data_IF_724821439733
#
_entry.id   IF_724821439733
#
_cell.length_a   1.000
_cell.length_b   1.000
_cell.length_c   1.000
_cell.angle_alpha   90.00
_cell.angle_beta   90.00
_cell.angle_gamma   90.00
#
_symmetry.space_group_name_H-M   'P 1'
#
loop_
_entity.id
_entity.type
_entity.pdbx_description
1 polymer ?
#
# COMPACT_ATOMS: atom_id res chain seq x y z
N UNK A 1 30.22 -10.94 0.18
CA UNK A 1 29.68 -10.30 -1.41
C UNK A 1 29.09 -9.01 -0.81
N UNK A 2 29.48 -8.16 -1.01
CA UNK A 2 28.18 -7.14 -0.71
C UNK A 2 27.16 -7.48 -1.87
N UNK A 3 25.90 -7.59 -1.45
CA UNK A 3 24.68 -7.87 -2.31
C UNK A 3 25.08 -6.66 -3.09
N UNK A 4 24.34 -6.88 -4.60
CA UNK A 4 24.37 -5.67 -5.74
C UNK A 4 23.06 -5.16 -4.77
N UNK A 5 23.29 -4.01 -5.34
CA UNK A 5 22.59 -2.92 -4.86
C UNK A 5 21.12 -2.46 -5.51
N UNK A 6 19.63 -3.12 -4.56
CA UNK A 6 18.70 -3.32 -5.37
C UNK A 6 18.09 -1.66 -6.08
N UNK A 7 18.40 -1.00 -5.87
CA UNK A 7 17.98 0.33 -6.46
C UNK A 7 19.22 1.20 -7.16
N UNK A 8 19.36 1.87 -8.21
CA UNK A 8 20.39 2.12 -8.68
C UNK A 8 20.43 3.85 -8.15
N UNK A 9 21.60 4.56 -8.90
CA UNK A 9 21.76 6.07 -8.10
C UNK A 9 20.37 6.76 -9.10
N UNK A 10 20.08 6.17 -9.98
CA UNK A 10 18.83 7.26 -10.66
C UNK A 10 17.21 7.02 -9.62
N UNK A 11 17.12 5.84 -9.47
CA UNK A 11 16.19 5.39 -8.40
C UNK A 11 16.58 6.08 -7.10
N UNK A 12 17.74 6.28 -6.07
CA UNK A 12 17.76 7.13 -5.18
C UNK A 12 17.63 8.89 -5.41
N UNK A 13 17.86 9.27 -6.57
CA UNK A 13 17.19 10.54 -6.92
C UNK A 13 16.15 10.52 -6.50
N UNK A 14 15.53 10.18 -7.46
CA UNK A 14 14.07 10.00 -8.02
C UNK A 14 13.61 10.02 -6.63
N UNK A 15 13.70 9.09 -5.48
CA UNK A 15 12.78 8.74 -4.15
C UNK A 15 13.28 9.90 -4.02
N UNK A 16 14.53 10.43 -3.68
CA UNK A 16 14.79 11.61 -2.72
C UNK A 16 13.89 13.03 -2.91
N UNK A 17 13.92 13.13 -4.41
CA UNK A 17 13.36 14.28 -4.83
C UNK A 17 11.68 14.39 -4.45
N UNK A 18 11.20 13.11 -4.04
CA UNK A 18 9.67 12.98 -3.99
C UNK A 18 9.17 12.60 -2.71
N UNK A 19 10.19 12.20 -1.82
CA UNK A 19 9.74 11.28 -0.85
C UNK A 19 9.26 12.84 0.42
N UNK A 20 8.27 12.67 1.25
CA UNK A 20 7.47 12.02 1.37
C UNK A 20 5.96 11.98 0.69
N UNK A 21 6.07 13.11 -0.29
CA UNK A 21 4.82 13.84 -0.68
C UNK A 21 4.25 13.44 -1.95
N UNK A 22 5.28 13.28 -2.69
CA UNK A 22 5.02 12.70 -4.30
C UNK A 22 5.49 11.90 -4.95
N UNK A 23 4.50 11.08 -5.31
CA UNK A 23 4.86 9.35 -6.05
C UNK A 23 6.43 9.75 -7.12
N UNK A 24 6.89 8.24 -6.99
CA UNK A 24 8.19 8.21 -8.00
C UNK A 24 7.99 7.18 -8.75
N UNK A 25 8.85 7.00 -9.84
CA UNK A 25 8.92 6.09 -10.66
C UNK A 25 10.46 5.76 -10.59
N UNK A 26 10.55 4.39 -10.01
CA UNK A 26 11.99 3.68 -9.41
C UNK A 26 12.40 2.22 -10.44
N UNK A 27 13.61 1.97 -10.55
CA UNK A 27 14.11 1.03 -11.14
C UNK A 27 14.69 0.16 -10.12
N UNK A 28 14.89 -1.11 -10.40
CA UNK A 28 15.07 -2.03 -9.14
C UNK A 28 15.53 -3.43 -9.73
N UNK A 29 16.72 -4.38 -9.13
CA UNK A 29 17.23 -5.60 -9.44
C UNK A 29 16.21 -6.69 -8.91
N UNK A 30 14.91 -6.67 -8.76
CA UNK A 30 14.47 -7.76 -7.91
C UNK A 30 13.55 -8.68 -8.68
N UNK A 31 13.65 -8.38 -9.94
CA UNK A 31 12.49 -9.07 -11.25
C UNK A 31 13.02 -10.10 -11.18
N UNK A 32 14.23 -10.71 -11.67
CA UNK A 32 14.55 -12.19 -11.33
C UNK A 32 15.10 -12.58 -10.00
N UNK A 33 14.42 -11.59 -8.74
CA UNK A 33 14.73 -12.60 -7.75
C UNK A 33 14.19 -14.15 -7.34
N UNK A 34 14.85 -14.55 -7.12
CA UNK A 34 14.17 -16.70 -6.90
C UNK A 34 12.80 -16.64 -5.90
N UNK A 35 12.96 -15.39 -4.94
CA UNK A 35 11.85 -15.54 -3.74
C UNK A 35 10.40 -14.62 -4.69
N UNK A 36 10.77 -14.48 -5.58
CA UNK A 36 9.59 -13.80 -6.33
C UNK A 36 9.19 -14.99 -7.65
N UNK A 37 9.61 -16.01 -7.87
CA UNK A 37 8.86 -16.49 -8.59
C UNK A 37 7.88 -17.50 -7.80
N UNK A 38 6.98 -17.81 -9.33
CA UNK A 38 5.61 -18.91 -8.74
C UNK A 38 5.96 -19.77 -7.86
N UNK A 39 6.67 -20.54 -8.36
CA UNK A 39 6.59 -21.57 -7.34
C UNK A 39 7.28 -21.33 -5.96
N UNK A 40 8.21 -20.69 -5.73
CA UNK A 40 8.74 -19.96 -4.14
C UNK A 40 7.34 -19.60 -3.67
N UNK A 41 6.57 -19.05 -4.39
CA UNK A 41 5.53 -17.91 -3.89
C UNK A 41 4.18 -19.05 -3.23
N UNK A 42 4.18 -19.89 -4.25
CA UNK A 42 3.12 -21.08 -4.20
C UNK A 42 3.56 -21.97 -3.10
N UNK A 43 5.27 -22.23 -2.47
CA UNK A 43 5.61 -22.43 -1.59
C UNK A 43 5.12 -21.89 -0.24
N UNK A 44 5.36 -20.54 -0.65
CA UNK A 44 5.59 -19.62 0.87
C UNK A 44 4.30 -19.63 1.06
N UNK A 45 2.95 -19.46 0.27
CA UNK A 45 1.48 -19.53 0.74
C UNK A 45 1.24 -20.82 1.53
N UNK A 46 1.79 -22.01 1.46
CA UNK A 46 2.12 -23.63 2.42
C UNK A 46 2.43 -22.81 3.95
N UNK A 47 3.20 -22.04 3.45
CA UNK A 47 3.74 -21.88 5.48
C UNK A 47 3.58 -20.48 5.70
N UNK A 48 2.66 -19.79 5.53
CA UNK A 48 2.33 -18.88 6.04
C UNK A 48 0.91 -19.14 6.98
N UNK A 49 0.58 -18.21 7.77
CA UNK A 49 -0.78 -18.40 8.75
C UNK A 49 -1.66 -18.11 7.55
N UNK A 50 -3.00 -19.27 7.74
CA UNK A 50 -3.93 -18.91 6.86
C UNK A 50 -4.72 -17.22 7.20
N UNK A 51 -4.94 -16.53 8.11
CA UNK A 51 -5.37 -15.30 8.18
C UNK A 51 -4.70 -13.89 7.94
N UNK A 52 -3.36 -14.52 7.51
CA UNK A 52 -2.78 -13.45 6.75
C UNK A 52 -2.37 -14.11 4.83
N UNK A 53 -3.52 -14.49 4.74
CA UNK A 53 -3.61 -15.17 3.08
C UNK A 53 -5.15 -14.30 3.10
N UNK A 54 -4.86 -13.80 1.74
CA UNK A 54 -6.49 -12.89 0.83
C UNK A 54 -6.63 -13.74 -0.32
N UNK A 55 -7.68 -13.89 -0.99
CA UNK A 55 -7.98 -13.80 -2.11
C UNK A 55 -9.52 -13.89 -2.52
N UNK A 56 -9.58 -13.01 -3.94
CA UNK A 56 -10.85 -12.68 -4.56
C UNK A 56 -11.40 -12.92 -5.74
N UNK A 57 -12.35 -12.71 -6.70
CA UNK A 57 -12.21 -12.34 -7.88
C UNK A 57 -11.89 -10.95 -8.06
N UNK A 58 -11.18 -10.51 -8.99
CA UNK A 58 -10.79 -9.07 -9.24
C UNK A 58 -11.13 -8.87 -10.91
N UNK A 59 -11.62 -9.49 -11.89
CA UNK A 59 -12.05 -9.31 -13.38
C UNK A 59 -13.27 -8.40 -13.15
N UNK A 60 -13.56 -6.91 -14.10
CA UNK A 60 -14.55 -6.45 -14.26
C UNK A 60 -15.14 -6.11 -12.65
N UNK A 61 -14.20 -5.36 -11.93
CA UNK A 61 -15.07 -4.91 -10.50
C UNK A 61 -15.02 -3.43 -10.54
N UNK A 62 -16.21 -3.09 -10.32
CA UNK A 62 -16.14 -1.68 -9.98
C UNK A 62 -15.56 -0.99 -9.22
N UNK A 63 -14.96 0.48 -9.87
CA UNK A 63 -13.89 0.86 -8.58
C UNK A 63 -13.96 1.56 -7.75
N UNK A 64 -15.39 1.84 -7.10
CA UNK A 64 -15.93 2.37 -5.75
C UNK A 64 -16.52 1.00 -4.46
N UNK A 65 -16.30 -0.17 -5.37
CA UNK A 65 -16.84 -1.68 -5.14
C UNK A 65 -15.74 -1.63 -3.05
N UNK A 66 -16.75 -1.73 -2.07
CA UNK A 66 -16.10 -2.43 -1.03
C UNK A 66 -15.24 -3.78 -1.16
N UNK A 67 -14.45 -4.13 0.36
CA UNK A 67 -14.24 -5.13 0.39
C UNK A 67 -14.81 -6.23 0.51
N UNK A 68 -16.23 -5.86 1.35
CA UNK A 68 -17.00 -6.97 1.75
C UNK A 68 -17.98 -7.46 0.51
N UNK A 69 -17.81 -6.32 -0.43
CA UNK A 69 -19.13 -6.69 -1.79
C UNK A 69 -18.68 -7.62 -2.88
N UNK A 70 -16.76 -7.46 -2.42
CA UNK A 70 -15.76 -8.32 -3.31
C UNK A 70 -16.44 -9.73 -3.72
N UNK A 71 -16.50 -10.19 -4.61
CA UNK A 71 -16.71 -11.39 -4.89
C UNK A 71 -15.45 -12.76 -4.93
N UNK A 72 -16.00 -13.59 -3.49
CA UNK A 72 -15.44 -14.74 -3.85
C UNK A 72 -15.14 -15.85 -4.89
N UNK A 73 -13.81 -15.82 -5.47
CA UNK A 73 -13.85 -17.03 -6.33
C UNK A 73 -13.96 -18.47 -6.19
N UNK A 74 -14.45 -18.86 -5.12
CA UNK A 74 -14.73 -20.53 -5.10
C UNK A 74 -13.64 -21.39 -4.85
N UNK A 75 -12.22 -20.47 -5.15
CA UNK A 75 -11.26 -21.37 -4.99
C UNK A 75 -10.64 -21.51 -4.04
N UNK A 76 -9.68 -22.51 -3.55
CA UNK A 76 -8.49 -22.05 -2.73
C UNK A 76 -7.64 -21.49 -3.30
N UNK A 77 -6.81 -21.01 -2.00
CA UNK A 77 -5.89 -20.12 -2.25
C UNK A 77 -4.53 -20.68 -3.03
N UNK A 78 -4.46 -22.16 -2.69
CA UNK A 78 -3.86 -22.80 -3.72
C UNK A 78 -3.84 -22.87 -4.74
N UNK A 79 -4.97 -22.66 -5.54
CA UNK A 79 -5.97 -23.26 -6.44
C UNK A 79 -6.02 -22.36 -7.52
N UNK A 80 -6.37 -20.86 -6.68
CA UNK A 80 -5.97 -20.12 -7.02
C UNK A 80 -4.50 -19.15 -7.80
N UNK A 81 -3.75 -19.21 -6.76
CA UNK A 81 -1.98 -19.26 -7.51
C UNK A 81 -2.22 -20.48 -8.61
N UNK A 82 -2.21 -21.23 -8.89
CA UNK A 82 -2.16 -22.44 -9.21
C UNK A 82 -2.60 -22.29 -11.18
N UNK A 83 -3.78 -21.57 -10.97
CA UNK A 83 -4.76 -21.29 -11.95
C UNK A 83 -5.11 -19.51 -12.32
N UNK A 84 -3.62 -19.06 -11.80
CA UNK A 84 -3.91 -17.41 -11.58
C UNK A 84 -4.21 -16.95 -13.01
N UNK A 85 -3.69 -17.73 -14.49
CA UNK A 85 -3.58 -17.12 -15.03
C UNK A 85 -5.15 -16.90 -16.41
N UNK A 86 -5.98 -18.01 -15.88
CA UNK A 86 -6.90 -18.05 -16.48
C UNK A 86 -8.29 -17.94 -15.23
N UNK A 87 -8.43 -18.19 -13.70
CA UNK A 87 -9.30 -18.21 -12.91
C UNK A 87 -9.94 -16.16 -12.62
N UNK A 88 -9.19 -15.04 -13.20
CA UNK A 88 -9.58 -13.57 -12.59
C UNK A 88 -9.65 -12.93 -11.64
N UNK A 89 -8.41 -13.53 -10.55
CA UNK A 89 -9.07 -13.55 -9.71
C UNK A 89 -7.17 -12.76 -9.09
N UNK A 90 -7.20 -12.43 -7.62
CA UNK A 90 -6.09 -11.67 -7.09
C UNK A 90 -5.90 -12.70 -5.83
N UNK A 91 -4.75 -12.64 -5.67
CA UNK A 91 -3.97 -13.73 -4.53
C UNK A 91 -3.47 -12.42 -3.29
N UNK A 92 -3.40 -11.95 -2.19
CA UNK A 92 -2.72 -11.54 -1.51
C UNK A 92 -1.96 -12.17 -0.18
N UNK A 93 -0.29 -12.58 -0.42
CA UNK A 93 0.05 -12.54 0.60
C UNK A 93 0.76 -11.43 1.81
N UNK A 94 0.19 -11.57 3.11
CA UNK A 94 0.72 -10.57 3.74
C UNK A 94 1.48 -10.80 5.14
N UNK A 95 2.18 -10.20 5.78
CA UNK A 95 3.11 -10.08 6.45
C UNK A 95 3.71 -11.19 6.18
N UNK A 96 4.49 -10.86 4.82
CA UNK A 96 6.02 -12.08 4.32
C UNK A 96 6.77 -11.72 5.08
N UNK A 97 6.93 -11.32 6.05
CA UNK A 97 8.35 -11.57 6.76
C UNK A 97 8.25 -12.56 8.14
N UNK A 98 6.98 -13.09 8.18
CA UNK A 98 7.26 -14.33 9.11
C UNK A 98 7.79 -15.03 8.78
N UNK A 99 8.07 -15.32 7.15
CA UNK A 99 8.88 -16.56 6.75
C UNK A 99 10.32 -15.77 6.95
N UNK A 100 11.43 -16.69 7.49
CA UNK A 100 12.68 -15.87 7.61
C UNK A 100 13.58 -15.68 6.33
N UNK A 101 12.77 -16.01 5.09
CA UNK A 101 13.72 -15.78 3.41
C UNK A 101 13.15 -14.27 3.50
N UNK A 102 12.33 -14.41 3.30
CA UNK A 102 11.43 -13.18 2.80
C UNK A 102 11.51 -11.96 4.11
N UNK A 103 11.72 -12.10 5.13
CA UNK A 103 11.71 -11.02 5.88
C UNK A 103 13.37 -10.22 6.00
N UNK A 104 14.37 -11.26 5.68
CA UNK A 104 15.89 -10.81 5.32
C UNK A 104 15.70 -10.20 3.61
N UNK A 105 15.13 -10.65 2.85
CA UNK A 105 14.88 -9.42 1.51
C UNK A 105 14.61 -8.44 1.82
N UNK A 106 13.30 -8.34 2.58
CA UNK A 106 12.56 -6.92 3.38
C UNK A 106 13.18 -6.38 4.13
N UNK A 107 13.76 -6.89 5.10
CA UNK A 107 15.52 -6.10 5.61
C UNK A 107 16.27 -5.70 4.59
N UNK A 108 16.44 -6.63 3.59
CA UNK A 108 17.97 -5.83 2.62
C UNK A 108 17.97 -4.47 2.32
N UNK A 109 16.58 -4.74 0.98
CA UNK A 109 15.66 -3.65 0.45
C UNK A 109 15.62 -2.64 1.50
N UNK A 110 14.95 -2.47 2.07
CA UNK A 110 14.73 -1.44 3.14
C UNK A 110 15.93 -0.42 3.77
N UNK A 111 16.64 -1.56 4.73
CA UNK A 111 18.16 -1.05 5.01
C UNK A 111 18.88 -0.04 3.93
N UNK A 112 18.64 -0.40 2.42
CA UNK A 112 19.24 0.52 1.19
C UNK A 112 18.97 1.84 1.51
N UNK A 113 17.19 2.23 1.49
CA UNK A 113 17.15 3.34 1.41
C UNK A 113 16.90 4.37 2.72
N UNK A 114 16.66 3.47 4.09
CA UNK A 114 16.36 4.01 5.14
C UNK A 114 16.81 5.17 5.82
N UNK A 115 18.56 5.59 5.38
CA UNK A 115 19.12 6.88 5.54
C UNK A 115 18.65 8.03 4.90
N UNK A 116 18.12 8.17 3.19
CA UNK A 116 17.33 8.76 2.69
C UNK A 116 16.36 8.74 3.75
N UNK A 117 15.04 8.09 3.56
CA UNK A 117 13.62 8.18 4.67
C UNK A 117 14.07 8.36 5.75
N UNK A 118 15.05 8.07 6.64
CA UNK A 118 14.72 8.56 8.13
C UNK A 118 15.42 9.79 8.61
N UNK A 119 16.36 10.29 7.23
CA UNK A 119 16.73 11.88 7.22
C UNK A 119 15.10 12.91 7.32
N UNK A 120 14.07 11.99 6.88
CA UNK A 120 13.02 13.22 6.34
C UNK A 120 11.98 13.49 7.73
N UNK A 121 11.53 11.50 7.70
CA UNK A 121 10.68 11.49 8.35
C UNK A 121 10.63 10.79 9.88
N UNK A 122 12.05 10.79 10.40
CA UNK A 122 12.39 9.73 11.17
C UNK A 122 12.54 8.19 10.54
N UNK A 123 12.87 7.18 12.02
CA UNK A 123 12.75 6.10 12.03
C UNK A 123 11.62 5.29 11.19
N UNK A 124 12.23 4.25 10.32
CA UNK A 124 11.12 3.22 9.79
C UNK A 124 10.48 2.56 10.59
N UNK A 125 9.13 2.69 11.01
CA UNK A 125 8.63 1.97 12.07
C UNK A 125 7.30 1.03 11.53
N UNK A 126 6.97 0.12 12.20
CA UNK A 126 6.09 -0.95 11.14
C UNK A 126 5.93 -1.66 10.51
N UNK A 127 7.43 -1.88 9.98
CA UNK A 127 7.75 -2.10 8.10
C UNK A 127 6.81 -3.78 8.29
N UNK A 128 5.99 -3.94 6.97
CA UNK A 128 5.53 -4.99 6.44
C UNK A 128 5.70 -5.20 5.08
N UNK A 129 5.35 -6.09 5.20
CA UNK A 129 5.74 -6.80 3.23
C UNK A 129 4.78 -7.40 3.10
N UNK A 130 3.99 -7.22 1.20
CA UNK A 130 2.93 -7.79 0.59
C UNK A 130 3.57 -8.45 -0.60
N UNK A 131 3.05 -9.35 -0.84
CA UNK A 131 3.19 -9.59 -2.60
C UNK A 131 1.84 -9.97 -3.16
N UNK A 132 1.37 -9.35 -4.10
CA UNK A 132 0.11 -9.87 -4.83
C UNK A 132 0.92 -10.38 -6.28
N UNK A 133 0.11 -11.64 -6.19
CA UNK A 133 -0.16 -12.53 -7.46
C UNK A 133 -1.72 -12.25 -8.04
N UNK A 134 -1.31 -11.63 -9.44
CA UNK A 134 -2.94 -11.23 -9.80
C UNK A 134 -3.14 -11.20 -11.03
N UNK A 135 -4.19 -12.10 -12.28
CA UNK A 135 -4.80 -12.66 -13.08
C UNK A 135 -4.73 -11.55 -13.97
N UNK A 136 -4.67 -11.42 -15.10
CA UNK A 136 -4.43 -10.45 -16.11
C UNK A 136 -5.82 -9.77 -16.07
N UNK A 137 -6.21 -8.50 -16.52
CA UNK A 137 -6.93 -7.43 -16.31
C UNK A 137 -7.65 -7.60 -14.98
N UNK A 138 -7.01 -7.76 -14.15
CA UNK A 138 -7.50 -7.57 -12.43
C UNK A 138 -7.41 -5.91 -11.88
N UNK A 139 -8.30 -5.77 -11.40
CA UNK A 139 -8.69 -4.54 -10.65
C UNK A 139 -8.30 -4.74 -9.22
N UNK A 140 -7.51 -3.51 -8.61
CA UNK A 140 -7.27 -3.03 -7.59
C UNK A 140 -8.66 -1.86 -7.38
N UNK A 141 -9.56 -2.13 -6.39
CA UNK A 141 -10.55 -0.86 -6.68
C UNK A 141 -9.49 0.63 -5.81
N UNK A 142 -10.38 1.31 -6.16
CA UNK A 142 -9.91 2.76 -5.72
C UNK A 142 -9.91 2.44 -3.48
N UNK A 143 -8.78 2.82 -3.48
CA UNK A 143 -8.60 3.10 -1.80
C UNK A 143 -7.34 4.18 -1.32
N UNK A 144 -7.18 3.78 -0.01
CA UNK A 144 -5.66 4.69 0.07
C UNK A 144 -5.22 3.82 0.90
N UNK A 145 -3.81 3.73 1.19
CA UNK A 145 -2.98 3.28 2.79
C UNK A 145 -2.81 3.81 3.36
N UNK A 146 -2.32 3.53 4.78
CA UNK A 146 -1.95 4.36 5.64
C UNK A 146 -0.18 4.33 5.81
N UNK A 147 0.30 3.66 4.70
CA UNK A 147 1.47 3.66 4.52
C UNK A 147 2.20 4.40 3.82
N UNK A 148 3.44 5.00 4.28
CA UNK A 148 4.29 4.35 2.82
C UNK A 148 4.68 3.12 2.25
N UNK A 149 4.53 3.49 0.77
CA UNK A 149 4.79 1.89 0.28
C UNK A 149 5.84 2.25 -0.76
N UNK A 150 6.38 1.36 -1.45
CA UNK A 150 7.21 1.37 -2.50
C UNK A 150 6.51 -0.33 -3.05
N UNK A 151 5.96 -0.28 -4.41
CA UNK A 151 5.24 -1.47 -5.09
C UNK A 151 6.56 -1.80 -6.19
N UNK A 152 7.41 -2.77 -5.84
CA UNK A 152 8.08 -3.56 -7.03
C UNK A 152 7.34 -4.40 -7.59
N UNK A 153 7.49 -4.38 -9.36
CA UNK A 153 7.19 -4.84 -10.04
C UNK A 153 8.18 -6.58 -10.75
N UNK A 154 8.09 -7.37 -10.79
CA UNK A 154 8.57 -8.75 -10.30
C UNK A 154 8.17 -9.01 -11.64
N UNK A 155 6.59 -9.45 -12.02
CA UNK A 155 6.55 -10.31 -13.66
C UNK A 155 5.08 -9.75 -13.81
N UNK A 156 4.44 -9.34 -15.24
CA UNK A 156 3.91 -8.62 -15.75
C UNK A 156 3.41 -7.57 -15.70
N UNK A 157 3.13 -6.94 -16.62
CA UNK A 157 2.59 -5.23 -16.34
C UNK A 157 1.71 -4.79 -15.19
N UNK A 158 1.86 -3.64 -14.90
CA UNK A 158 0.23 -2.93 -14.65
C UNK A 158 0.44 -1.33 -14.29
N UNK A 159 -0.86 -0.75 -14.24
CA UNK A 159 -0.97 0.57 -14.15
C UNK A 159 -1.38 0.85 -12.99
N UNK A 160 -0.93 1.65 -12.12
CA UNK A 160 -1.73 2.22 -10.94
C UNK A 160 -1.59 3.93 -11.26
N UNK A 161 -3.18 3.75 -11.02
CA UNK A 161 -3.99 5.25 -10.87
C UNK A 161 -4.14 6.23 -9.93
N UNK A 162 -2.58 6.98 -9.25
CA UNK A 162 -2.95 7.92 -8.09
C UNK A 162 -3.05 9.08 -8.39
N UNK A 163 -3.68 9.67 -6.96
CA UNK A 163 -4.13 10.96 -7.03
C UNK A 163 -3.58 11.89 -5.69
N UNK A 164 -3.62 13.18 -5.80
CA UNK A 164 -3.12 13.91 -4.70
C UNK A 164 -3.82 13.35 -3.13
N UNK A 165 -2.51 13.35 -2.53
CA UNK A 165 -3.04 13.29 -1.14
C UNK A 165 -4.20 13.75 -0.74
N UNK A 166 -4.44 15.27 -1.06
CA UNK A 166 -5.18 16.41 -0.13
C UNK A 166 -6.07 17.07 -1.10
N UNK A 167 -6.50 16.31 -2.03
CA UNK A 167 -7.42 17.02 -3.59
C UNK A 167 -8.68 16.58 -2.29
N UNK A 168 -9.35 17.50 -2.04
CA UNK A 168 -10.67 17.62 -1.09
C UNK A 168 -12.17 17.01 -1.71
N UNK A 169 -12.05 16.79 -2.88
CA UNK A 169 -13.17 16.66 -3.43
C UNK A 169 -12.67 14.86 -4.22
N UNK A 170 -11.70 14.45 -4.19
CA UNK A 170 -11.89 12.79 -3.92
C UNK A 170 -11.41 12.39 -2.63
N UNK A 171 -10.69 13.09 -1.73
CA UNK A 171 -11.17 12.34 -0.67
C UNK A 171 -10.87 13.43 0.23
N UNK A 172 -12.40 13.68 1.05
CA UNK A 172 -12.79 14.48 2.24
C UNK A 172 -11.88 14.03 3.46
N UNK A 173 -11.69 14.72 4.67
CA UNK A 173 -11.17 14.52 5.55
C UNK A 173 -11.72 13.71 6.44
N UNK A 174 -13.34 13.72 6.82
CA UNK A 174 -14.15 12.64 7.40
C UNK A 174 -13.64 11.06 6.84
N UNK A 175 -13.44 11.21 5.48
CA UNK A 175 -12.81 9.38 5.10
C UNK A 175 -11.66 8.89 6.15
N UNK A 176 -10.50 10.03 6.10
CA UNK A 176 -9.66 9.70 6.77
C UNK A 176 -9.72 9.62 8.55
N UNK A 177 -10.75 10.15 8.68
CA UNK A 177 -11.27 9.77 10.27
C UNK A 177 -12.09 9.18 10.17
N UNK A 178 -12.83 8.64 9.28
CA UNK A 178 -13.34 7.25 9.90
C UNK A 178 -12.35 6.23 9.32
N UNK A 179 -11.51 6.25 8.51
CA UNK A 179 -10.53 4.95 8.90
C UNK A 179 -9.82 4.63 9.94
N UNK A 180 -9.24 5.72 10.56
CA UNK A 180 -8.41 5.38 11.34
C UNK A 180 -9.43 5.20 12.82
N UNK A 181 -10.61 5.33 12.65
CA UNK A 181 -11.83 4.51 13.79
C UNK A 181 -12.38 2.96 13.47
N UNK A 182 -11.75 2.62 12.96
CA UNK A 182 -12.02 1.06 11.96
C UNK A 182 -13.27 1.20 10.48
N UNK A 183 -13.24 2.14 10.51
CA UNK A 183 -13.95 2.32 8.81
C UNK A 183 -13.34 1.33 7.67
N UNK A 184 -13.82 1.63 6.61
CA UNK A 184 -13.22 1.11 5.26
C UNK A 184 -12.18 1.76 5.01
N UNK A 185 -10.97 1.12 4.15
CA UNK A 185 -10.10 1.98 3.53
C UNK A 185 -10.40 2.41 1.90
N UNK A 186 -11.66 1.23 1.50
CA UNK A 186 -12.25 1.82 -0.21
C UNK A 186 -13.01 3.29 -0.01
N UNK A 187 -12.76 3.86 -1.10
CA UNK A 187 -13.64 4.80 -1.45
C UNK A 187 -14.17 4.52 -2.74
N UNK A 188 -15.39 5.48 -2.47
CA UNK A 188 -16.57 5.62 -3.76
C UNK A 188 -16.00 5.91 -4.75
N UNK A 189 -16.49 5.76 -6.17
CA UNK A 189 -15.91 5.86 -7.10
C UNK A 189 -16.83 7.25 -8.12
N UNK A 190 -16.15 7.99 -8.94
CA UNK A 190 -16.93 8.81 -9.21
C UNK A 190 -16.27 8.76 -10.84
N UNK A 191 -17.08 8.92 -12.11
CA UNK A 191 -16.72 8.65 -13.10
C UNK A 191 -15.77 10.04 -13.81
N UNK A 192 -16.02 11.42 -12.73
CA UNK A 192 -15.72 12.75 -13.33
C UNK A 192 -13.85 12.64 -12.42
N UNK A 193 -13.55 11.74 -11.73
CA UNK A 193 -12.15 11.96 -10.88
C UNK A 193 -11.48 10.97 -12.02
N UNK A 194 -11.93 10.34 -13.36
CA UNK A 194 -10.78 9.72 -13.71
C UNK A 194 -9.92 10.82 -14.71
N UNK A 195 -10.11 11.80 -15.13
CA UNK A 195 -9.14 12.73 -15.96
C UNK A 195 -8.33 13.36 -14.46
N UNK A 196 -8.37 13.31 -13.34
CA UNK A 196 -7.20 13.62 -12.27
C UNK A 196 -6.60 12.89 -12.04
N UNK A 197 -6.42 11.28 -11.94
CA UNK A 197 -5.65 10.09 -11.77
C UNK A 197 -4.58 10.89 -12.54
N UNK A 198 -2.93 9.43 -12.54
CA UNK A 198 -2.21 10.69 -12.99
C UNK A 198 -1.46 9.15 -12.85
N UNK A 199 -1.39 8.27 -14.15
CA UNK A 199 -0.97 7.03 -14.23
C UNK A 199 -0.02 6.69 -14.65
N UNK A 200 0.50 5.63 -13.88
CA UNK A 200 1.99 5.24 -13.54
C UNK A 200 2.13 3.82 -13.90
N UNK A 201 2.29 3.21 -15.05
CA UNK A 201 2.61 2.23 -15.83
C UNK A 201 4.01 1.46 -15.10
N UNK A 202 4.01 0.17 -14.73
CA UNK A 202 5.44 -0.32 -14.87
C UNK A 202 5.55 -1.72 -15.02
N UNK A 203 6.79 -1.84 -15.36
CA UNK A 203 7.23 -3.72 -16.22
C UNK A 203 8.42 -4.33 -14.86
N UNK A 204 8.62 -5.46 -15.15
CA UNK A 204 9.67 -5.64 -14.31
C UNK A 204 10.79 -4.91 -14.12
N UNK A 205 11.50 -4.96 -13.23
CA UNK A 205 12.54 -4.33 -12.92
C UNK A 205 12.23 -2.61 -12.67
N UNK A 206 10.74 -2.58 -12.26
CA UNK A 206 10.51 -1.02 -12.28
C UNK A 206 9.34 -0.86 -11.18
N UNK A 207 9.41 0.25 -10.09
CA UNK A 207 9.09 0.43 -8.56
C UNK A 207 8.02 1.64 -8.94
N UNK A 208 6.66 1.76 -7.96
CA UNK A 208 6.51 2.88 -7.73
C UNK A 208 6.54 3.07 -5.83
N UNK A 209 7.08 4.60 -5.61
CA UNK A 209 7.16 4.81 -4.46
C UNK A 209 5.52 5.72 -4.24
N UNK A 210 4.55 5.22 -3.54
CA UNK A 210 3.52 5.61 -3.27
C UNK A 210 3.55 6.53 -1.91
N UNK A 211 2.87 7.69 -2.02
CA UNK A 211 3.09 8.52 -0.74
C UNK A 211 2.22 8.15 0.04
N UNK A 212 2.15 8.44 1.50
CA UNK A 212 1.19 7.81 2.84
C UNK A 212 -0.31 8.54 2.07
N UNK A 213 -1.08 7.81 2.18
CA UNK A 213 -2.47 8.31 2.04
C UNK A 213 -3.40 8.63 0.77
N UNK A 214 -1.96 8.26 -0.30
CA UNK A 214 -2.39 9.01 -1.92
C UNK A 214 -3.25 7.82 -2.51
N UNK A 215 -4.69 8.22 -2.77
CA UNK A 215 -6.10 7.25 -3.06
C UNK A 215 -4.85 7.09 -4.11
N UNK A 216 -5.34 5.70 -5.28
CA UNK A 216 -4.98 4.62 -5.71
C UNK A 216 -5.76 3.44 -6.40
N UNK A 217 -5.88 2.99 -7.53
CA UNK A 217 -6.48 2.11 -7.50
C UNK A 217 -5.57 1.89 -8.84
N UNK A 218 -5.67 -0.08 -9.01
CA UNK A 218 -4.78 -0.52 -9.79
C UNK A 218 -5.59 -1.53 -11.33
N UNK A 219 -5.19 -1.60 -12.14
CA UNK A 219 -5.12 -2.51 -13.51
C UNK A 219 -3.89 -3.44 -14.14
N UNK A 220 -3.69 -4.51 -13.96
CA UNK A 220 -3.05 -5.35 -14.53
C UNK A 220 -3.27 -5.30 -15.76
N UNK A 221 -2.26 -6.21 -16.64
CA UNK A 221 -2.39 -5.59 -18.08
C UNK A 221 -2.38 -7.56 -18.51
N UNK A 222 -2.24 -7.57 -20.13
CA UNK A 222 -2.65 -8.98 -20.71
C UNK A 222 -1.66 -10.50 -19.78
N UNK A 223 -1.26 -9.87 -18.98
CA UNK A 223 -0.12 -11.14 -18.26
C UNK A 223 -0.44 -11.47 -16.61
N UNK A 224 -0.27 -12.30 -16.64
CA UNK A 224 -0.07 -12.78 -14.67
C UNK A 224 1.24 -11.68 -13.72
N UNK A 225 0.62 -10.94 -13.27
CA UNK A 225 1.40 -9.98 -12.48
C UNK A 225 1.36 -10.51 -11.26
N UNK A 226 3.08 -10.10 -10.49
CA UNK A 226 3.26 -10.40 -9.17
C UNK A 226 3.97 -8.83 -9.16
N UNK A 227 3.91 -8.68 -7.93
CA UNK A 227 4.43 -7.38 -7.21
C UNK A 227 4.79 -7.37 -5.55
N UNK A 228 5.82 -7.22 -5.40
CA UNK A 228 6.39 -7.13 -3.65
C UNK A 228 5.76 -5.39 -3.45
N UNK A 229 5.37 -5.16 -2.27
CA UNK A 229 5.35 -3.63 -1.73
C UNK A 229 5.65 -3.99 -0.43
N UNK A 230 6.31 -2.96 0.06
CA UNK A 230 7.45 -2.64 1.29
C UNK A 230 6.51 -1.87 1.81
N UNK A 231 6.25 -1.82 3.06
CA UNK A 231 5.42 -0.72 3.45
C UNK A 231 5.93 -0.38 5.11
N UNK A 232 5.96 1.21 5.43
CA UNK A 232 6.53 1.25 6.48
C UNK A 232 5.89 2.56 7.11
N UNK A 233 5.56 2.90 8.25
CA UNK A 233 4.98 4.19 9.40
C UNK A 233 6.12 4.78 10.01
N UNK A 234 5.77 5.79 9.92
CA UNK A 234 6.71 7.02 10.72
C UNK A 234 6.34 7.48 11.92
N UNK A 235 6.74 8.24 12.72
CA UNK A 235 6.18 8.98 14.37
C UNK A 235 4.94 10.05 13.65
N UNK A 236 5.73 10.24 12.45
CA UNK A 236 4.18 11.63 11.88
C UNK A 236 3.87 11.30 11.49
N UNK A 237 3.14 9.86 10.92
CA UNK A 237 2.21 9.12 10.37
C UNK A 237 1.08 8.43 11.66
N UNK A 238 2.03 8.07 12.54
CA UNK A 238 0.99 8.04 13.82
C UNK A 238 0.40 9.18 14.56
N UNK A 239 1.31 10.47 14.67
CA UNK A 239 0.57 11.61 15.27
C UNK A 239 -1.29 11.78 14.25
N UNK A 240 -0.67 11.93 12.62
CA UNK A 240 -1.61 12.28 11.82
C UNK A 240 -2.84 11.07 12.29
N UNK A 241 -2.61 9.99 12.17
CA UNK A 241 -3.78 8.84 12.89
C UNK A 241 -4.23 9.08 13.95
N UNK A 242 -3.98 8.94 15.25
CA UNK A 242 -4.30 9.91 16.23
C UNK A 242 -4.96 11.02 16.33
N UNK A 243 -4.61 12.35 15.35
CA UNK A 243 -5.44 13.39 15.47
C UNK A 243 -6.61 13.08 14.72
N UNK A 244 -6.53 12.51 13.65
CA UNK A 244 -7.61 12.09 12.70
C UNK A 244 -8.78 11.31 13.65
N UNK A 245 -8.44 10.21 15.26
CA UNK A 245 -8.95 9.83 15.75
C UNK A 245 -9.96 11.02 16.79
N UNK A 246 -9.18 11.87 17.07
CA UNK A 246 -9.54 13.00 18.27
C UNK A 246 -10.60 13.81 17.13
N UNK A 247 -9.81 14.44 16.25
CA UNK A 247 -10.94 15.01 15.01
C UNK A 247 -12.61 14.54 15.68
N UNK A 248 -12.46 13.10 14.98
CA UNK A 248 -13.77 12.09 15.25
C UNK A 248 -14.34 12.14 16.17
N UNK A 249 -13.81 12.19 17.34
CA UNK A 249 -14.57 12.37 18.65
C UNK A 249 -15.16 13.60 18.94
N UNK A 250 -14.58 14.92 18.64
CA UNK A 250 -15.12 16.07 18.59
C UNK A 250 -16.12 16.36 17.58
N UNK A 251 -16.37 16.16 16.20
CA UNK A 251 -17.23 15.67 15.76
C UNK A 251 -18.65 15.41 16.34
N UNK A 252 -18.09 14.23 17.09
CA UNK A 252 -19.51 13.63 17.11
C UNK A 252 -19.77 14.01 18.66
N UNK A 253 -18.76 15.13 18.63
CA UNK A 253 -20.00 16.35 20.13
C UNK A 253 -20.54 17.35 19.49
N UNK A 254 -20.35 17.55 18.68
CA UNK A 254 -20.88 18.52 18.04
C UNK A 254 -19.82 19.77 17.11
N UNK A 255 -18.32 19.43 17.31
CA UNK A 255 -17.33 20.70 17.29
C UNK A 255 -16.91 20.23 15.66
N UNK A 256 -16.86 21.24 14.85
CA UNK A 256 -16.19 21.29 13.51
C UNK A 256 -14.61 21.36 14.02
N UNK A 257 -14.07 20.54 14.19
CA UNK A 257 -12.39 20.60 14.20
C UNK A 257 -11.43 21.19 12.82
N UNK A 258 -10.56 22.07 12.65
CA UNK A 258 -9.42 22.14 11.50
C UNK A 258 -9.40 21.00 10.94
N UNK A 259 -8.95 20.27 10.04
CA UNK A 259 -8.74 18.94 9.35
C UNK A 259 -7.14 18.99 10.25
N UNK A 260 -7.24 17.79 9.93
CA UNK A 260 -5.55 17.34 10.33
C UNK A 260 -4.56 17.73 9.46
N UNK A 261 -3.79 18.43 9.53
CA UNK A 261 -2.29 18.60 8.68
C UNK A 261 -1.46 17.94 8.18
N UNK A 262 -1.44 18.17 6.75
CA UNK A 262 -0.06 16.57 5.99
C UNK A 262 0.93 17.82 6.47
N UNK A 263 1.97 16.42 5.94
CA UNK A 263 2.98 16.45 6.44
C UNK A 263 4.09 18.05 5.24
N UNK A 264 5.04 18.40 6.01
CA UNK A 264 5.57 18.77 6.94
C UNK A 264 5.04 18.93 8.09
N UNK A 265 3.77 19.66 8.71
CA UNK A 265 3.40 19.88 9.67
C UNK A 265 2.98 18.80 10.71
N UNK A 266 3.15 18.60 11.87
CA UNK A 266 3.27 18.20 12.87
C UNK A 266 1.72 17.95 13.45
N UNK A 267 1.15 16.94 13.58
CA UNK A 267 0.06 16.70 13.88
C UNK A 267 0.21 16.50 15.91
N UNK A 268 1.31 16.95 16.60
CA UNK A 268 1.19 16.19 18.55
C UNK A 268 0.51 16.83 18.91
N UNK A 269 0.19 17.85 19.22
CA UNK A 269 -1.39 17.99 20.09
C UNK A 269 -2.37 17.57 20.04
N UNK A 270 -3.00 17.12 18.88
CA UNK A 270 -4.44 16.77 18.71
C UNK A 270 -3.82 15.13 19.06
N UNK A 271 -2.35 14.55 18.62
CA UNK A 271 -2.49 13.03 18.61
C UNK A 271 -1.83 12.93 20.82
N UNK A 272 -1.65 14.22 21.15
CA UNK A 272 -1.37 13.46 22.23
C UNK A 272 -2.25 13.73 23.23
N UNK A 273 -3.53 14.88 22.94
CA UNK A 273 -5.09 14.71 23.26
C UNK A 273 -5.68 13.32 23.14
N UNK A 274 -5.67 12.72 21.93
CA UNK A 274 -6.21 11.35 21.87
C UNK A 274 -5.13 10.32 22.70
N UNK A 275 -4.35 10.30 22.40
CA UNK A 275 -3.39 9.19 23.51
C UNK A 275 -3.81 9.50 24.64
N UNK A 276 -4.26 10.54 25.55
CA UNK A 276 -4.60 11.05 26.90
C UNK A 276 -6.16 10.48 27.00
N UNK A 277 -6.89 10.66 25.97
CA UNK A 277 -8.80 9.85 26.06
C UNK A 277 -8.29 8.38 26.11
N UNK A 278 -7.53 7.77 25.18
CA UNK A 278 -7.37 6.38 24.71
C UNK A 278 -7.24 5.53 26.30
N UNK A 279 -6.08 6.11 27.25
CA UNK A 279 -5.68 5.79 28.30
C UNK A 279 -6.47 5.92 29.59
N UNK A 280 -7.94 6.90 29.41
CA UNK A 280 -8.80 7.16 30.36
C UNK A 280 -9.83 6.06 29.96
N UNK A 281 -10.19 5.87 29.00
CA UNK A 281 -11.39 5.04 28.80
C UNK A 281 -11.42 3.74 28.14
N UNK A 282 -9.93 3.12 28.03
CA UNK A 282 -9.74 2.08 27.73
C UNK A 282 -9.85 1.21 29.05
#
# INVERSE_FOLDING_TARGET
>A
MMADSVFNEHAHKALAASYPALPAHLSHSLASHPLLDMEALAGLATRMRPETLEHNAAVDLPLGISNADTPVNGLSVHDTIARIDECGSWVLLKSIEQDPSYASLMRDVLAEIAPLIEQVTGPMLRMEGFIFISSPHAVTPLHFDPEYNILFQARGSKTMNLFPVADPDIIGQQFFEQYFAGGPRNLPWQEEWAARANPISIVPGEAIYVPLLAPHWVQTHDQVSVSLSLTWRSEWSFHHADACRFNRRLRRLGVSPRPTAIYPVNNKIKSYCQRALTRLGG
#
